data_IF_598296681114
#
_entry.id   IF_598296681114
#
_cell.length_a   1.000
_cell.length_b   1.000
_cell.length_c   1.000
_cell.angle_alpha   90.00
_cell.angle_beta   90.00
_cell.angle_gamma   90.00
#
_symmetry.space_group_name_H-M   'P 1'
#
loop_
_entity.id
_entity.type
_entity.pdbx_description
1 polymer ?
#
# COMPACT_ATOMS: atom_id res chain seq x y z
N UNK A 1 -11.60 -18.37 -17.19
CA UNK A 1 -12.49 -16.82 -16.87
C UNK A 1 -11.13 -15.81 -16.52
N UNK A 2 -10.65 -15.05 -17.27
CA UNK A 2 -9.38 -14.24 -16.70
C UNK A 2 -9.75 -13.45 -15.71
N UNK A 3 -9.32 -13.62 -14.41
CA UNK A 3 -9.32 -13.47 -13.36
C UNK A 3 -8.60 -11.91 -12.73
N UNK A 4 -8.29 -10.94 -13.67
CA UNK A 4 -7.98 -10.17 -13.87
C UNK A 4 -8.66 -8.85 -13.92
N UNK A 5 -8.17 -7.90 -13.21
CA UNK A 5 -8.50 -7.10 -13.16
C UNK A 5 -8.14 -6.05 -14.58
N UNK A 6 -9.17 -5.19 -15.52
CA UNK A 6 -8.27 -4.52 -16.70
C UNK A 6 -7.58 -3.18 -16.13
N UNK A 7 -6.51 -2.98 -16.72
CA UNK A 7 -6.22 -1.50 -16.74
C UNK A 7 -6.94 -0.17 -16.18
N UNK A 8 -8.18 -0.07 -17.10
CA UNK A 8 -9.09 0.93 -16.83
C UNK A 8 -10.06 0.86 -15.26
N UNK A 9 -10.34 -0.41 -15.72
CA UNK A 9 -11.29 -1.17 -14.26
C UNK A 9 -10.51 -0.23 -13.08
N UNK A 10 -9.21 -0.60 -13.11
CA UNK A 10 -8.35 -0.35 -11.75
C UNK A 10 -8.45 0.70 -11.25
N UNK A 11 -8.40 1.70 -12.96
CA UNK A 11 -7.84 3.07 -12.04
C UNK A 11 -9.10 3.67 -11.89
N UNK A 12 -10.30 3.49 -12.82
CA UNK A 12 -11.39 4.19 -12.07
C UNK A 12 -12.41 3.55 -11.16
N UNK A 13 -12.09 2.57 -10.62
CA UNK A 13 -12.03 2.44 -9.58
C UNK A 13 -11.26 2.20 -8.40
N UNK A 14 -10.27 3.26 -8.17
CA UNK A 14 -9.46 3.47 -6.93
C UNK A 14 -9.78 4.46 -6.54
N UNK A 15 -9.85 4.42 -5.12
CA UNK A 15 -10.46 4.89 -3.91
C UNK A 15 -9.72 5.16 -2.76
N UNK A 16 -9.98 6.16 -2.20
CA UNK A 16 -9.54 5.92 -0.78
C UNK A 16 -10.98 5.38 0.37
N UNK A 17 -10.45 4.42 0.54
CA UNK A 17 -10.97 3.31 1.62
C UNK A 17 -10.66 2.98 2.56
N UNK A 18 -12.07 3.61 3.69
CA UNK A 18 -11.46 3.72 5.04
C UNK A 18 -11.77 2.63 6.10
N UNK A 19 -12.28 1.43 5.13
CA UNK A 19 -12.95 -0.24 6.20
C UNK A 19 -12.35 -1.19 5.38
N UNK A 20 -11.22 -2.11 6.19
CA UNK A 20 -10.60 -3.13 5.44
C UNK A 20 -11.22 -4.18 6.53
N UNK A 21 -10.81 -5.56 5.63
CA UNK A 21 -11.12 -6.61 6.05
C UNK A 21 -9.85 -6.62 7.00
N UNK A 22 -9.89 -7.89 8.13
CA UNK A 22 -8.73 -7.56 9.13
C UNK A 22 -8.09 -8.78 8.59
N UNK A 23 -8.33 -9.74 7.86
CA UNK A 23 -7.02 -10.47 7.11
C UNK A 23 -5.97 -10.40 6.10
N UNK A 24 -4.88 -10.72 7.03
CA UNK A 24 -3.22 -10.30 6.42
C UNK A 24 -3.31 -10.59 4.86
N UNK A 25 -2.98 -9.71 3.92
CA UNK A 25 -2.42 -9.71 2.81
C UNK A 25 -0.97 -10.77 2.69
N UNK A 26 -1.12 -11.81 1.99
CA UNK A 26 0.10 -12.40 1.96
C UNK A 26 1.33 -11.99 1.54
N UNK A 27 2.39 -12.07 1.24
CA UNK A 27 3.54 -11.71 1.37
C UNK A 27 3.99 -11.71 0.29
N UNK A 28 3.77 -12.82 -0.69
CA UNK A 28 4.02 -12.84 -2.16
C UNK A 28 2.93 -11.77 -2.97
N UNK A 29 1.82 -11.77 -2.65
CA UNK A 29 1.34 -10.60 -2.76
C UNK A 29 1.60 -8.80 -2.54
N UNK A 30 2.05 -8.74 -1.48
CA UNK A 30 2.69 -7.25 -1.28
C UNK A 30 4.14 -7.35 -1.88
N UNK A 31 4.85 -8.00 -2.21
CA UNK A 31 5.94 -8.32 -2.89
C UNK A 31 5.73 -7.52 -4.18
N UNK A 32 4.48 -8.57 -4.93
CA UNK A 32 4.45 -8.15 -6.49
C UNK A 32 3.78 -6.36 -6.48
N UNK A 33 2.99 -6.30 -5.40
CA UNK A 33 2.71 -4.84 -5.42
C UNK A 33 3.99 -3.83 -5.01
N UNK A 34 4.94 -3.82 -4.59
CA UNK A 34 6.06 -3.20 -4.02
C UNK A 34 6.69 -3.14 -5.02
N UNK A 35 6.97 -4.37 -5.85
CA UNK A 35 7.53 -4.42 -7.17
C UNK A 35 7.07 -3.88 -8.61
N UNK A 36 5.72 -3.57 -8.45
CA UNK A 36 4.93 -2.75 -9.34
C UNK A 36 5.00 -1.48 -9.03
N UNK A 37 5.15 -1.38 -8.13
CA UNK A 37 5.19 0.67 -7.16
C UNK A 37 6.61 1.10 -7.79
N UNK A 38 7.49 0.38 -7.87
CA UNK A 38 9.15 0.92 -7.80
C UNK A 38 9.35 0.67 -9.21
N UNK A 39 8.79 0.61 -10.21
CA UNK A 39 8.78 0.71 -12.16
C UNK A 39 8.25 2.57 -12.00
N UNK A 40 7.65 3.41 -11.13
CA UNK A 40 7.52 4.37 -11.00
C UNK A 40 8.52 5.24 -11.40
N UNK A 41 8.58 6.30 -12.53
CA UNK A 41 9.62 6.87 -12.82
C UNK A 41 10.04 8.03 -11.85
N UNK A 42 11.52 7.97 -11.49
CA UNK A 42 11.84 9.22 -10.45
C UNK A 42 13.16 9.86 -11.08
N UNK A 43 13.11 11.37 -9.99
CA UNK A 43 14.91 11.40 -10.76
C UNK A 43 15.90 11.02 -11.09
N UNK A 44 16.93 10.85 -11.83
CA UNK A 44 18.05 10.33 -12.30
C UNK A 44 17.95 8.68 -12.09
N UNK A 45 16.63 8.43 -12.06
CA UNK A 45 16.37 6.71 -11.37
C UNK A 45 16.60 6.27 -10.08
N UNK A 46 17.29 7.04 -8.90
CA UNK A 46 17.61 6.61 -8.58
C UNK A 46 16.97 5.84 -7.05
N UNK A 47 15.38 5.26 -7.18
CA UNK A 47 15.12 4.78 -6.99
C UNK A 47 15.09 4.64 -5.28
N UNK A 48 14.71 5.98 -4.40
CA UNK A 48 14.88 6.20 -3.19
C UNK A 48 14.09 5.76 -1.79
N UNK A 49 12.96 5.30 -2.84
CA UNK A 49 11.74 4.87 -2.11
C UNK A 49 12.33 3.92 -0.96
N UNK A 50 11.56 3.67 0.18
CA UNK A 50 11.95 2.83 1.33
C UNK A 50 10.51 2.32 2.05
N UNK A 51 9.99 1.11 2.09
CA UNK A 51 8.78 0.44 2.10
C UNK A 51 9.18 0.07 3.72
N UNK A 52 8.45 0.27 4.47
CA UNK A 52 7.95 -0.49 5.34
C UNK A 52 6.61 -1.03 6.02
N UNK A 53 6.49 -2.42 6.37
CA UNK A 53 5.37 -3.27 6.21
C UNK A 53 4.99 -3.27 7.97
N UNK A 54 4.24 -2.68 8.41
CA UNK A 54 4.32 -2.99 9.68
C UNK A 54 2.76 -4.13 9.66
N UNK A 55 2.87 -5.26 10.51
CA UNK A 55 1.89 -6.22 11.01
C UNK A 55 1.49 -5.88 12.12
N UNK A 56 2.11 -5.67 13.31
CA UNK A 56 2.06 -5.49 14.71
C UNK A 56 0.93 -4.55 14.71
N UNK A 57 -0.34 -4.97 15.12
CA UNK A 57 -1.66 -4.41 15.34
C UNK A 57 -1.11 -3.05 16.66
N UNK A 58 -0.25 -3.32 17.72
CA UNK A 58 0.17 -2.60 18.53
C UNK A 58 1.36 -1.60 17.99
N UNK A 59 2.18 -2.06 17.13
CA UNK A 59 3.08 -0.68 16.52
C UNK A 59 2.12 0.22 15.35
N UNK A 60 1.14 -0.85 14.93
CA UNK A 60 -0.29 -0.02 13.50
C UNK A 60 -0.94 1.38 14.58
N UNK A 61 -0.90 0.92 15.94
CA UNK A 61 -1.88 1.63 16.82
C UNK A 61 -0.89 2.83 17.20
N UNK A 62 0.03 2.80 17.54
CA UNK A 62 0.87 3.27 18.00
C UNK A 62 1.60 4.63 16.45
N UNK A 63 1.73 4.32 15.54
CA UNK A 63 1.74 4.66 14.31
C UNK A 63 0.44 5.51 14.48
N UNK A 64 -0.40 5.35 14.28
CA UNK A 64 -1.65 5.89 13.95
C UNK A 64 -1.99 7.12 15.11
N UNK A 65 -1.52 6.95 16.25
CA UNK A 65 -2.21 7.82 17.80
C UNK A 65 -0.64 8.95 17.47
N UNK A 66 0.45 9.00 16.97
CA UNK A 66 1.21 10.01 16.68
C UNK A 66 0.93 10.89 15.36
N UNK A 67 0.02 10.33 14.53
CA UNK A 67 -0.48 10.50 13.14
C UNK A 67 -1.77 11.73 13.42
N UNK A 68 -2.27 11.04 14.44
CA UNK A 68 -3.52 11.71 15.05
C UNK A 68 -3.32 12.91 15.89
N UNK A 69 -2.13 13.16 16.38
CA UNK A 69 -1.86 13.87 17.43
C UNK A 69 -1.08 15.26 16.48
N UNK A 70 -0.73 15.11 15.42
CA UNK A 70 -0.17 15.80 14.94
C UNK A 70 -1.14 16.82 13.27
N UNK A 71 -2.16 15.90 13.30
CA UNK A 71 -3.03 16.36 12.69
C UNK A 71 -4.35 16.32 12.87
N UNK A 72 -4.83 16.30 14.12
CA UNK A 72 -6.18 16.24 14.55
C UNK A 72 -6.42 17.78 15.29
#
# INVERSE_FOLDING_TARGET
>A
MDERIRLFDALYTNRAIRRFRPDPIPDSVLSTIIEAATQAPNGSNQQRWRFLVIRDPGVRRRVGDVYRARHG
#
